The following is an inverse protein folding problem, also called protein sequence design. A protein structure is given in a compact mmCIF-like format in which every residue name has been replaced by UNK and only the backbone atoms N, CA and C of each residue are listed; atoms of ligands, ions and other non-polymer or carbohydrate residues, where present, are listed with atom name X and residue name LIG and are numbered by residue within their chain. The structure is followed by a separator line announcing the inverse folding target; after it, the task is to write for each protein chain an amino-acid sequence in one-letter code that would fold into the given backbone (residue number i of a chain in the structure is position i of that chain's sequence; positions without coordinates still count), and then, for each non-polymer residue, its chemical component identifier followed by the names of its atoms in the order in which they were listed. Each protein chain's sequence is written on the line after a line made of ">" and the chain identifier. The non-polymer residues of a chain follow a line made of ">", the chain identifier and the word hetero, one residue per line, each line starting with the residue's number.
data_IF_110639877766
#
_entry.id   IF_110639877766
#
_cell.length_a   1.000
_cell.length_b   1.000
_cell.length_c   1.000
_cell.angle_alpha   90.00
_cell.angle_beta   90.00
_cell.angle_gamma   90.00
#
_symmetry.space_group_name_H-M   'P 1'
#
loop_
_entity.id
_entity.type
_entity.pdbx_description
1 polymer ?
#
# COMPACT_ATOMS: atom_id res chain seq x y z
N UNK A 1 -3.82 -30.58 -11.17
CA UNK A 1 -5.58 -31.19 -11.05
C UNK A 1 -5.64 -32.00 -12.24
N UNK A 2 -5.37 -32.13 -13.28
CA UNK A 2 -5.36 -33.21 -14.59
C UNK A 2 -4.89 -34.36 -14.29
N UNK A 3 -3.68 -34.53 -13.34
CA UNK A 3 -2.74 -35.60 -13.64
C UNK A 3 -3.72 -36.47 -12.33
N UNK A 4 -4.49 -36.03 -11.40
CA UNK A 4 -5.13 -36.25 -10.21
C UNK A 4 -6.11 -37.19 -10.94
N UNK A 5 -6.98 -36.58 -11.91
CA UNK A 5 -7.92 -37.67 -13.00
C UNK A 5 -7.19 -38.47 -13.69
N UNK A 6 -5.77 -37.86 -14.56
CA UNK A 6 -5.20 -38.91 -15.20
C UNK A 6 -5.12 -40.12 -14.89
N UNK A 7 -4.12 -40.14 -13.43
CA UNK A 7 -2.93 -41.04 -12.83
C UNK A 7 -3.94 -41.49 -11.44
N UNK A 8 -4.54 -40.97 -10.81
CA UNK A 8 -4.92 -41.18 -9.21
C UNK A 8 -6.45 -41.39 -9.56
N UNK A 9 -7.05 -40.54 -9.94
CA UNK A 9 -8.53 -40.45 -9.76
C UNK A 9 -9.32 -42.39 -11.04
N UNK A 10 -8.51 -42.41 -11.45
CA UNK A 10 -8.52 -43.68 -12.65
C UNK A 10 -8.28 -44.84 -11.97
N UNK A 11 -7.93 -45.06 -10.75
CA UNK A 11 -7.45 -45.77 -9.77
C UNK A 11 -7.92 -46.04 -8.56
N UNK A 12 -8.80 -44.53 -7.97
CA UNK A 12 -9.51 -44.89 -6.69
C UNK A 12 -11.12 -44.49 -7.43
N UNK A 13 -11.19 -45.92 -7.62
CA UNK A 13 -13.09 -45.84 -7.96
C UNK A 13 -14.12 -45.65 -6.51
N UNK A 14 -13.29 -45.55 -5.31
CA UNK A 14 -14.25 -45.05 -4.62
C UNK A 14 -14.64 -43.30 -4.82
N UNK A 15 -14.11 -42.56 -5.20
CA UNK A 15 -13.98 -41.19 -5.22
C UNK A 15 -14.41 -40.35 -6.36
N UNK A 16 -14.47 -41.49 -7.33
CA UNK A 16 -14.87 -40.78 -8.58
C UNK A 16 -16.70 -41.23 -8.91
N UNK A 17 -17.37 -39.86 -9.41
CA UNK A 17 -18.63 -40.08 -9.53
C UNK A 17 -18.99 -41.31 -10.81
N UNK A 18 -17.80 -41.44 -11.62
CA UNK A 18 -18.28 -42.21 -12.77
C UNK A 18 -17.81 -44.18 -12.48
N UNK A 19 -16.71 -43.54 -11.36
CA UNK A 19 -15.97 -44.74 -10.31
C UNK A 19 -17.29 -45.56 -10.15
N UNK A 20 -18.65 -45.83 -9.57
CA UNK A 20 -19.27 -46.30 -9.19
C UNK A 20 -20.22 -46.77 -9.87
N UNK A 21 -20.45 -46.59 -11.26
CA UNK A 21 -21.02 -47.07 -12.22
C UNK A 21 -20.50 -47.29 -13.78
N UNK A 22 -19.24 -47.15 -13.85
CA UNK A 22 -18.74 -47.73 -14.84
C UNK A 22 -17.11 -48.17 -14.72
N UNK A 23 -17.04 -49.43 -15.24
CA UNK A 23 -15.69 -50.35 -15.32
C UNK A 23 -14.37 -48.79 -15.30
N UNK A 24 -13.13 -49.19 -14.61
CA UNK A 24 -12.47 -48.49 -14.59
C UNK A 24 -11.56 -47.89 -15.71
N UNK A 25 -11.66 -48.69 -16.70
CA UNK A 25 -11.33 -48.68 -18.69
C UNK A 25 -11.99 -47.86 -19.08
N UNK A 26 -13.62 -47.81 -18.95
CA UNK A 26 -14.51 -47.28 -19.50
C UNK A 26 -14.69 -45.83 -18.64
N UNK A 27 -13.94 -45.32 -17.67
CA UNK A 27 -14.09 -44.30 -16.83
C UNK A 27 -13.53 -43.01 -17.48
N UNK A 28 -12.23 -43.44 -17.89
CA UNK A 28 -11.17 -42.48 -18.50
C UNK A 28 -11.70 -42.06 -20.09
N UNK A 29 -12.01 -43.33 -20.79
CA UNK A 29 -13.21 -43.13 -21.89
C UNK A 29 -14.31 -41.57 -21.93
N UNK A 30 -15.24 -42.16 -20.92
CA UNK A 30 -15.98 -41.23 -21.17
C UNK A 30 -16.22 -39.80 -20.08
N UNK A 31 -14.78 -39.98 -19.28
CA UNK A 31 -14.22 -38.76 -18.52
C UNK A 31 -13.67 -37.92 -19.91
N UNK A 32 -12.33 -38.45 -20.61
CA UNK A 32 -12.09 -38.14 -21.92
C UNK A 32 -13.31 -37.75 -22.78
N UNK A 33 -14.63 -38.02 -23.07
CA UNK A 33 -15.72 -37.65 -23.83
C UNK A 33 -16.35 -36.61 -23.74
N UNK A 34 -16.80 -36.74 -22.08
CA UNK A 34 -17.54 -35.78 -21.46
C UNK A 34 -16.73 -34.24 -21.34
N UNK A 35 -15.63 -34.03 -20.80
CA UNK A 35 -14.33 -33.07 -20.73
C UNK A 35 -13.45 -33.33 -21.79
N UNK A 36 -13.21 -32.29 -22.65
CA UNK A 36 -12.61 -32.40 -24.24
C UNK A 36 -10.93 -32.71 -24.00
N UNK A 37 -10.69 -33.99 -23.19
CA UNK A 37 -9.49 -33.89 -22.62
C UNK A 37 -8.75 -35.13 -22.95
N UNK A 38 -8.43 -34.63 -24.48
CA UNK A 38 -6.73 -35.47 -25.14
C UNK A 38 -6.00 -35.69 -24.32
N UNK A 39 -5.70 -37.17 -24.10
CA UNK A 39 -4.22 -37.23 -23.11
C UNK A 39 -3.29 -36.52 -23.50
N UNK A 40 -2.16 -35.82 -22.85
CA UNK A 40 -1.49 -34.86 -23.42
C UNK A 40 -2.12 -32.89 -23.95
N UNK A 41 -3.63 -33.02 -23.82
CA UNK A 41 -3.65 -31.57 -24.57
C UNK A 41 -4.31 -30.94 -23.15
N UNK A 42 -4.05 -29.81 -22.95
CA UNK A 42 -4.29 -29.33 -22.05
C UNK A 42 -5.91 -28.41 -21.99
N UNK A 43 -7.16 -29.12 -21.39
CA UNK A 43 -8.06 -28.91 -21.39
C UNK A 43 -8.60 -27.54 -20.61
N UNK A 44 -7.91 -26.87 -19.47
CA UNK A 44 -8.32 -25.96 -18.77
C UNK A 44 -7.60 -24.72 -19.40
N UNK A 45 -6.53 -25.09 -20.00
CA UNK A 45 -5.96 -24.01 -20.98
C UNK A 45 -6.25 -23.95 -21.87
N UNK A 46 -7.37 -24.69 -22.89
CA UNK A 46 -7.89 -24.80 -24.13
C UNK A 46 -9.52 -24.75 -23.89
N UNK A 47 -9.88 -24.31 -22.81
CA UNK A 47 -11.32 -24.00 -23.04
C UNK A 47 -11.33 -22.62 -23.04
N UNK A 48 -12.21 -22.52 -23.98
CA UNK A 48 -12.55 -21.16 -25.09
C UNK A 48 -13.51 -20.03 -23.90
N UNK A 49 -12.54 -19.73 -22.67
CA UNK A 49 -12.85 -18.49 -22.15
C UNK A 49 -12.23 -17.74 -22.86
N UNK A 50 -12.77 -16.84 -23.99
CA UNK A 50 -11.95 -15.67 -24.31
C UNK A 50 -11.29 -14.21 -23.34
N UNK A 51 -11.19 -14.75 -21.78
CA UNK A 51 -10.86 -14.11 -20.81
C UNK A 51 -9.52 -14.50 -20.57
N UNK A 52 -8.67 -13.88 -21.21
CA UNK A 52 -7.59 -14.03 -21.04
C UNK A 52 -6.89 -13.83 -19.61
N UNK A 53 -7.27 -12.37 -19.06
CA UNK A 53 -7.10 -11.50 -18.04
C UNK A 53 -7.05 -12.54 -16.59
N UNK A 54 -8.49 -12.85 -16.78
CA UNK A 54 -8.65 -14.16 -15.32
C UNK A 54 -8.35 -15.70 -15.65
N UNK A 55 -7.18 -15.96 -16.76
CA UNK A 55 -6.68 -16.84 -16.96
C UNK A 55 -5.14 -16.71 -16.40
N UNK A 56 -4.90 -15.05 -16.65
CA UNK A 56 -3.35 -15.08 -16.12
C UNK A 56 -3.82 -15.09 -14.62
N UNK A 57 -4.60 -14.14 -14.10
CA UNK A 57 -4.82 -13.95 -12.62
C UNK A 57 -4.86 -15.25 -11.73
N UNK A 58 -5.48 -15.97 -12.48
CA UNK A 58 -5.63 -17.34 -11.82
C UNK A 58 -5.03 -18.86 -11.51
N UNK A 59 -4.73 -19.13 -13.04
CA UNK A 59 -3.89 -20.27 -13.32
C UNK A 59 -2.64 -19.93 -12.59
N UNK A 60 -1.68 -19.30 -12.65
CA UNK A 60 -0.62 -19.16 -11.72
C UNK A 60 -0.35 -20.02 -10.69
N UNK A 61 -1.23 -18.88 -10.06
CA UNK A 61 -1.96 -19.17 -8.56
C UNK A 61 -2.50 -20.72 -8.24
N UNK A 62 -3.07 -21.08 -9.00
CA UNK A 62 -3.89 -22.59 -9.00
C UNK A 62 -2.39 -23.91 -9.06
N UNK A 63 -1.61 -23.32 -10.29
CA UNK A 63 -0.65 -24.13 -10.48
C UNK A 63 0.28 -23.86 -8.97
N UNK A 64 0.76 -22.57 -8.87
CA UNK A 64 1.63 -22.83 -7.65
C UNK A 64 1.11 -23.57 -6.58
N UNK A 65 -0.32 -23.26 -5.99
CA UNK A 65 -0.63 -24.43 -5.45
C UNK A 65 -1.00 -26.02 -4.86
N UNK A 66 -0.92 -25.99 -6.49
CA UNK A 66 -1.00 -27.35 -7.18
C UNK A 66 0.48 -28.37 -6.61
N UNK A 67 1.50 -27.46 -6.80
CA UNK A 67 3.44 -27.76 -6.19
C UNK A 67 3.09 -27.98 -5.22
N UNK A 68 2.61 -27.21 -3.92
CA UNK A 68 2.74 -26.91 -2.68
C UNK A 68 2.70 -28.25 -2.55
N UNK A 69 1.27 -28.81 -2.97
CA UNK A 69 0.61 -30.09 -2.38
C UNK A 69 0.80 -31.40 -3.12
N UNK A 70 1.59 -31.16 -4.41
CA UNK A 70 2.00 -32.00 -5.00
C UNK A 70 3.34 -31.73 -6.37
N UNK A 71 4.70 -32.07 -5.65
CA UNK A 71 5.77 -31.00 -6.31
C UNK A 71 6.24 -31.83 -7.80
N UNK A 72 5.73 -33.22 -7.79
CA UNK A 72 6.35 -34.06 -8.52
C UNK A 72 5.10 -33.98 -10.11
N UNK A 73 4.39 -32.98 -9.77
CA UNK A 73 3.23 -32.67 -10.67
C UNK A 73 4.55 -32.30 -12.59
N UNK A 74 4.05 -32.10 -13.30
CA UNK A 74 4.78 -31.75 -15.07
C UNK A 74 4.87 -30.40 -14.53
N UNK A 75 5.19 -29.65 -14.47
CA UNK A 75 5.40 -28.17 -14.87
C UNK A 75 5.16 -27.32 -16.13
N UNK A 76 6.15 -27.70 -17.03
CA UNK A 76 6.55 -27.43 -18.10
C UNK A 76 5.31 -27.06 -19.08
N UNK A 77 4.28 -27.92 -19.12
CA UNK A 77 3.66 -27.90 -20.40
C UNK A 77 2.38 -26.75 -19.63
N UNK A 78 2.15 -26.53 -18.57
CA UNK A 78 1.38 -25.51 -17.62
C UNK A 78 2.02 -24.09 -18.20
N UNK A 79 3.19 -23.87 -17.75
CA UNK A 79 4.00 -22.90 -18.26
C UNK A 79 4.55 -22.28 -19.54
N UNK A 80 4.78 -23.34 -20.26
CA UNK A 80 4.42 -23.13 -21.54
C UNK A 80 3.09 -21.97 -22.58
N UNK A 81 1.81 -22.94 -21.74
CA UNK A 81 0.76 -22.32 -22.06
C UNK A 81 0.62 -20.42 -21.09
N UNK A 82 1.17 -20.35 -19.71
CA UNK A 82 0.98 -19.50 -19.37
C UNK A 82 2.13 -18.57 -20.92
N UNK A 83 3.18 -18.86 -20.93
CA UNK A 83 4.20 -18.22 -21.71
C UNK A 83 3.54 -17.63 -23.04
N UNK A 84 2.49 -18.81 -23.67
CA UNK A 84 1.69 -18.77 -24.87
C UNK A 84 0.55 -17.43 -25.11
N UNK A 85 -0.08 -17.80 -23.57
CA UNK A 85 -1.17 -16.08 -23.18
C UNK A 85 -0.40 -15.35 -22.98
N UNK A 86 0.33 -14.67 -22.39
CA UNK A 86 1.39 -13.39 -22.10
C UNK A 86 1.76 -13.24 -23.70
N UNK A 87 2.23 -14.34 -24.07
CA UNK A 87 2.71 -13.87 -26.11
C UNK A 87 1.49 -13.51 -26.78
N UNK A 88 0.53 -13.96 -26.78
CA UNK A 88 -0.75 -13.63 -27.51
C UNK A 88 -1.52 -11.95 -27.16
N UNK A 89 -1.03 -11.32 -25.96
CA UNK A 89 -1.51 -10.29 -25.73
C UNK A 89 -1.29 -9.26 -26.39
N UNK A 90 -1.87 -8.93 -26.53
CA UNK A 90 -1.22 -7.64 -27.57
C UNK A 90 -1.23 -6.52 -26.69
N UNK A 91 0.13 -5.31 -27.36
CA UNK A 91 0.75 -4.59 -26.23
C UNK A 91 -0.27 -3.39 -26.31
N UNK A 92 -0.90 -3.18 -27.83
CA UNK A 92 -2.02 -2.01 -27.94
C UNK A 92 -3.45 -1.90 -27.33
N UNK A 93 -3.57 -2.68 -26.49
CA UNK A 93 -4.84 -2.86 -25.70
C UNK A 93 -4.48 -2.44 -24.38
N UNK A 94 -5.07 -0.84 -24.64
CA UNK A 94 -5.20 -0.06 -23.07
C UNK A 94 -6.47 -0.70 -22.00
N UNK A 95 -5.61 -1.38 -21.00
CA UNK A 95 -6.51 -1.32 -19.99
C UNK A 95 -7.46 -0.42 -19.25
N UNK A 96 -8.82 -0.62 -19.22
CA UNK A 96 -9.29 0.38 -18.31
C UNK A 96 -8.79 -0.68 -16.83
N UNK A 97 -8.78 0.33 -15.66
CA UNK A 97 -7.79 -0.15 -14.70
C UNK A 97 -8.76 -0.98 -14.10
N UNK A 98 -9.90 -1.41 -14.13
CA UNK A 98 -10.61 -2.61 -13.40
C UNK A 98 -10.52 -3.61 -14.11
N UNK A 99 -9.53 -4.29 -15.33
CA UNK A 99 -9.28 -5.14 -15.88
C UNK A 99 -7.78 -5.63 -15.28
N UNK A 100 -7.29 -4.57 -14.99
CA UNK A 100 -5.43 -4.93 -14.93
C UNK A 100 -5.03 -6.47 -13.82
N UNK A 101 -4.50 -6.89 -13.67
CA UNK A 101 -4.10 -8.33 -12.78
C UNK A 101 -4.15 -7.17 -11.13
N UNK A 102 -4.07 -8.15 -10.38
CA UNK A 102 -4.09 -7.77 -8.85
C UNK A 102 -2.27 -8.14 -8.74
N UNK A 103 -1.64 -7.42 -7.59
CA UNK A 103 -0.66 -7.93 -6.77
C UNK A 103 0.06 -9.83 -7.02
N UNK A 104 -1.63 -10.25 -6.45
CA UNK A 104 -1.51 -11.81 -6.28
C UNK A 104 -1.35 -12.47 -7.61
N UNK A 105 -1.54 -12.08 -8.82
CA UNK A 105 -1.66 -12.55 -9.99
C UNK A 105 -0.82 -12.41 -10.48
N UNK A 106 -0.44 -10.81 -10.67
CA UNK A 106 1.32 -11.01 -10.74
C UNK A 106 2.62 -11.18 -10.33
N UNK A 107 2.20 -11.45 -8.97
CA UNK A 107 3.36 -11.84 -8.02
C UNK A 107 3.61 -13.86 -8.66
N UNK A 108 1.84 -14.18 -8.60
CA UNK A 108 2.07 -15.68 -9.17
C UNK A 108 3.00 -15.83 -10.34
N UNK A 109 2.49 -15.23 -11.48
CA UNK A 109 3.06 -14.88 -12.71
C UNK A 109 4.63 -14.60 -12.64
N UNK A 110 4.98 -13.96 -12.16
CA UNK A 110 6.86 -13.78 -11.59
C UNK A 110 7.52 -14.98 -11.67
N UNK A 111 6.52 -15.49 -10.27
CA UNK A 111 7.12 -16.59 -9.77
C UNK A 111 7.40 -17.86 -10.55
N UNK A 112 6.20 -18.31 -11.79
CA UNK A 112 5.74 -19.04 -12.68
C UNK A 112 7.23 -18.34 -14.08
N UNK A 113 7.26 -17.72 -14.06
CA UNK A 113 8.59 -17.44 -15.16
C UNK A 113 10.30 -17.19 -14.67
N UNK A 114 10.13 -16.79 -13.42
CA UNK A 114 11.56 -17.11 -12.67
C UNK A 114 11.99 -18.38 -13.16
N UNK A 115 10.98 -19.56 -12.30
CA UNK A 115 11.40 -20.53 -12.52
C UNK A 115 11.69 -21.29 -13.88
N UNK A 116 11.09 -21.00 -14.58
CA UNK A 116 11.05 -21.24 -16.63
C UNK A 116 12.78 -20.24 -16.60
N UNK A 117 13.53 -19.36 -15.82
CA UNK A 117 14.52 -18.49 -16.69
C UNK A 117 13.96 -17.19 -18.05
N UNK A 118 12.87 -17.27 -17.64
CA UNK A 118 11.73 -16.32 -18.37
C UNK A 118 11.33 -14.97 -18.56
N UNK A 119 11.88 -14.77 -17.08
CA UNK A 119 11.70 -13.04 -16.59
C UNK A 119 13.33 -12.20 -17.50
N UNK A 120 12.71 -12.39 -18.52
CA UNK A 120 13.35 -10.64 -19.37
C UNK A 120 12.49 -9.74 -19.62
N UNK A 121 13.36 -8.65 -20.39
CA UNK A 121 12.98 -7.20 -20.42
C UNK A 121 11.58 -7.06 -20.90
N UNK A 122 11.37 -8.40 -22.03
CA UNK A 122 10.21 -7.81 -22.42
C UNK A 122 8.79 -8.77 -21.90
N UNK A 123 9.13 -9.56 -21.20
CA UNK A 123 7.96 -9.93 -20.08
C UNK A 123 7.87 -8.97 -19.11
N UNK A 124 8.85 -8.03 -18.51
CA UNK A 124 8.63 -7.28 -17.70
C UNK A 124 7.62 -5.85 -18.20
N UNK A 125 7.80 -5.89 -19.55
CA UNK A 125 7.35 -4.81 -20.36
C UNK A 125 5.82 -4.82 -20.19
N UNK A 126 4.91 -6.33 -20.43
CA UNK A 126 4.49 -6.99 -20.37
C UNK A 126 3.27 -6.95 -19.34
N UNK A 127 4.32 -6.98 -18.00
CA UNK A 127 4.14 -7.34 -16.90
C UNK A 127 3.74 -5.84 -16.22
N UNK A 128 4.20 -4.66 -17.01
CA UNK A 128 3.73 -3.07 -16.62
C UNK A 128 2.41 -3.16 -17.38
N UNK A 129 1.98 -3.71 -18.40
CA UNK A 129 0.80 -3.43 -18.74
C UNK A 129 -0.66 -4.29 -18.43
N UNK A 130 -0.08 -5.82 -18.22
CA UNK A 130 -0.78 -6.61 -17.16
C UNK A 130 -1.35 -5.84 -15.96
N UNK A 131 -0.22 -5.74 -14.77
CA UNK A 131 -0.68 -5.30 -13.76
C UNK A 131 -0.57 -3.80 -13.47
N UNK A 132 -0.22 -2.41 -14.64
CA UNK A 132 0.05 -1.38 -14.15
C UNK A 132 0.76 -1.40 -13.35
N UNK A 133 1.11 -0.23 -12.74
CA UNK A 133 1.36 0.45 -11.45
C UNK A 133 1.93 -1.13 -10.38
N UNK A 134 0.94 -2.22 -10.19
CA UNK A 134 1.39 -3.12 -9.12
C UNK A 134 1.91 -4.01 -9.91
N UNK A 135 2.61 -3.75 -10.87
CA UNK A 135 3.85 -4.45 -11.27
C UNK A 135 5.22 -4.29 -10.51
N UNK A 136 5.30 -2.99 -9.84
CA UNK A 136 6.26 -3.14 -8.52
C UNK A 136 6.46 -3.69 -7.52
N UNK A 137 5.22 -3.37 -6.56
CA UNK A 137 4.26 -4.71 -6.07
C UNK A 137 5.00 -5.92 -6.19
N UNK A 138 4.58 -6.66 -6.85
CA UNK A 138 4.79 -7.88 -7.12
C UNK A 138 6.12 -8.52 -7.37
N UNK A 139 7.07 -7.37 -7.73
CA UNK A 139 8.07 -7.48 -8.05
C UNK A 139 9.31 -7.33 -6.73
N UNK A 140 8.96 -6.81 -5.56
CA UNK A 140 8.88 -6.47 -4.22
C UNK A 140 8.17 -7.51 -3.59
N UNK A 141 7.36 -8.09 -3.79
CA UNK A 141 6.48 -9.04 -3.16
C UNK A 141 7.54 -10.79 -3.29
N UNK A 142 7.57 -10.89 -4.77
CA UNK A 142 8.90 -11.91 -5.61
C UNK A 142 10.44 -11.75 -4.73
N UNK A 143 10.66 -10.87 -4.62
CA UNK A 143 12.03 -10.85 -4.23
C UNK A 143 12.19 -10.77 -2.88
N UNK A 144 11.05 -10.32 -2.01
CA UNK A 144 11.23 -10.53 -0.74
C UNK A 144 10.71 -12.05 -0.18
N UNK A 145 10.09 -13.00 -0.72
CA UNK A 145 9.56 -14.07 -0.27
C UNK A 145 10.31 -15.38 -1.09
N UNK A 146 10.42 -15.22 -2.43
CA UNK A 146 10.93 -16.42 -2.99
C UNK A 146 12.53 -16.50 -3.73
N UNK A 147 13.78 -17.19 -3.67
CA UNK A 147 15.00 -17.07 -4.32
C UNK A 147 14.74 -16.79 -5.65
N UNK A 148 15.35 -15.69 -5.94
CA UNK A 148 15.34 -15.03 -7.52
C UNK A 148 16.96 -15.62 -8.24
N UNK A 149 16.95 -15.97 -9.34
CA UNK A 149 18.15 -16.16 -10.05
C UNK A 149 19.20 -15.23 -10.46
N UNK A 150 20.62 -14.82 -10.45
CA UNK A 150 21.28 -13.56 -10.88
C UNK A 150 20.97 -13.04 -12.09
N UNK A 151 20.67 -13.78 -13.03
CA UNK A 151 20.30 -13.05 -14.08
C UNK A 151 18.63 -12.13 -13.98
N UNK A 152 17.89 -12.56 -13.30
CA UNK A 152 16.26 -12.40 -13.11
C UNK A 152 16.58 -11.10 -11.79
N UNK A 153 17.25 -11.39 -11.37
CA UNK A 153 17.55 -10.04 -10.03
C UNK A 153 18.47 -9.36 -11.03
N UNK A 154 19.37 -9.45 -11.81
CA UNK A 154 19.99 -7.96 -12.68
C UNK A 154 18.97 -7.08 -13.58
N UNK A 155 17.92 -8.56 -14.05
CA UNK A 155 16.82 -7.95 -14.91
C UNK A 155 16.00 -6.64 -13.79
N UNK A 156 15.54 -7.25 -13.21
CA UNK A 156 14.78 -6.65 -11.85
C UNK A 156 15.06 -5.16 -11.29
N UNK A 157 16.28 -5.31 -11.08
CA UNK A 157 17.42 -4.16 -10.73
C UNK A 157 17.27 -3.00 -11.97
N UNK A 158 17.13 -3.22 -13.10
CA UNK A 158 17.11 -2.14 -14.13
C UNK A 158 15.96 -1.52 -14.08
N UNK A 159 14.79 -2.85 -14.21
CA UNK A 159 13.80 -2.21 -14.32
C UNK A 159 13.44 -1.42 -13.10
N UNK A 160 13.57 -1.51 -11.86
CA UNK A 160 13.43 -0.88 -10.76
C UNK A 160 14.12 0.59 -10.62
N UNK A 161 15.33 0.82 -11.13
CA UNK A 161 16.27 1.98 -11.53
C UNK A 161 15.83 2.69 -12.36
N UNK A 162 15.74 2.42 -13.73
CA UNK A 162 14.83 2.87 -14.65
C UNK A 162 13.70 3.00 -14.96
N UNK A 163 12.98 2.06 -14.82
CA UNK A 163 11.48 2.41 -15.19
C UNK A 163 10.63 2.86 -14.13
N UNK A 164 11.16 2.49 -12.73
CA UNK A 164 10.39 2.75 -11.42
C UNK A 164 8.94 4.03 -11.46
N UNK A 165 10.50 5.31 -11.54
CA UNK A 165 10.01 6.42 -11.34
C UNK A 165 8.89 6.68 -12.23
N UNK A 166 8.86 6.37 -13.61
CA UNK A 166 8.10 6.85 -14.77
C UNK A 166 6.46 6.38 -14.12
N UNK A 167 6.60 4.35 -13.63
CA UNK A 167 5.40 3.85 -13.05
C UNK A 167 4.82 4.56 -11.78
N UNK A 168 5.80 4.91 -11.40
CA UNK A 168 5.17 5.67 -9.86
C UNK A 168 4.65 6.38 -9.91
N UNK A 169 5.02 7.72 -11.00
CA UNK A 169 4.09 9.36 -11.64
C UNK A 169 2.47 8.71 -12.15
N UNK A 170 2.60 7.56 -12.65
CA UNK A 170 1.04 7.02 -13.73
C UNK A 170 0.57 7.08 -12.06
N UNK A 171 0.50 6.85 -10.72
CA UNK A 171 -0.65 6.57 -10.08
C UNK A 171 -0.62 7.95 -9.55
N UNK A 172 -1.87 8.04 -9.33
CA UNK A 172 -2.89 9.43 -9.12
C UNK A 172 -3.36 9.57 -7.45
N UNK A 173 -3.15 8.31 -6.54
CA UNK A 173 -3.51 8.56 -5.60
C UNK A 173 -2.40 8.50 -4.72
N UNK A 174 -1.74 9.56 -3.67
CA UNK A 174 -0.74 9.77 -3.10
C UNK A 174 -0.71 8.66 -1.96
N UNK A 175 -1.28 7.51 -1.27
CA UNK A 175 -1.20 6.43 -0.43
C UNK A 175 -1.20 5.16 -1.74
N UNK A 176 -1.22 5.46 -2.69
CA UNK A 176 -0.57 4.30 -3.83
C UNK A 176 0.92 4.75 -4.10
N UNK A 177 1.54 5.93 -4.14
CA UNK A 177 2.54 6.89 -4.86
C UNK A 177 3.66 5.91 -3.43
N UNK A 178 3.01 6.15 -2.02
CA UNK A 178 3.97 5.93 -1.08
C UNK A 178 3.82 4.40 -1.01
N UNK A 179 2.84 3.78 -1.10
CA UNK A 179 3.16 2.35 -1.28
C UNK A 179 4.20 1.73 -2.18
N UNK A 180 4.38 2.48 -3.21
CA UNK A 180 5.00 1.96 -4.35
C UNK A 180 6.26 1.95 -4.18
N UNK A 181 6.72 3.34 -3.50
CA UNK A 181 8.28 3.80 -3.47
C UNK A 181 8.78 2.94 -2.42
N UNK A 182 7.60 2.52 -1.20
CA UNK A 182 8.44 1.65 -0.04
C UNK A 182 8.07 -0.19 -1.00
N UNK A 183 7.53 -0.33 -1.50
CA UNK A 183 7.77 -1.45 -2.48
C UNK A 183 9.14 -1.30 -3.51
N UNK A 184 8.93 -0.54 -4.08
CA UNK A 184 11.25 -0.19 -5.00
C UNK A 184 11.94 -0.28 -3.75
N UNK A 185 12.00 0.53 -2.84
CA UNK A 185 13.32 0.18 -2.02
C UNK A 185 13.00 -0.95 -0.90
N UNK A 186 12.10 -1.85 -0.57
CA UNK A 186 11.90 -2.85 -0.17
C UNK A 186 12.87 -3.95 -1.76
N UNK A 187 12.41 -3.73 -2.29
CA UNK A 187 12.93 -4.76 -3.80
C UNK A 187 14.52 -4.59 -3.99
N UNK A 188 14.74 -2.89 -3.91
CA UNK A 188 16.53 -3.05 -3.99
C UNK A 188 17.05 -3.20 -3.38
N UNK A 189 16.67 -3.03 -1.45
CA UNK A 189 17.29 -3.85 -0.67
C UNK A 189 17.53 -4.73 -0.80
N UNK A 190 16.85 -5.55 -1.35
CA UNK A 190 17.12 -7.55 -1.84
C UNK A 190 18.58 -7.44 -2.95
N UNK A 191 18.00 -6.58 -3.68
CA UNK A 191 18.58 -6.73 -5.35
C UNK A 191 20.01 -6.31 -5.30
N UNK A 192 20.03 -4.85 -5.38
CA UNK A 192 20.78 -4.22 -5.05
C UNK A 192 20.96 -2.57 -3.92
N UNK A 193 21.51 -3.55 -3.52
CA UNK A 193 20.96 -2.34 -1.48
C UNK A 193 22.05 -0.56 -1.80
N UNK A 194 23.26 -0.65 -2.80
CA UNK A 194 23.87 -0.15 -3.60
C UNK A 194 23.18 1.03 -4.15
N UNK A 195 22.15 0.45 -5.01
CA UNK A 195 21.56 1.70 -5.66
C UNK A 195 20.26 1.90 -4.96
N UNK A 196 20.05 1.64 -3.77
CA UNK A 196 18.65 2.31 -2.96
C UNK A 196 18.64 4.11 -2.94
N UNK A 197 20.52 4.56 -2.40
CA UNK A 197 20.72 6.27 -2.23
C UNK A 197 20.47 6.46 -3.66
N UNK A 198 20.65 6.08 -4.39
CA UNK A 198 20.67 6.92 -6.44
C UNK A 198 19.23 7.18 -6.27
N UNK A 199 18.64 6.16 -6.57
CA UNK A 199 16.66 5.83 -6.82
C UNK A 199 16.04 6.69 -6.12
N UNK A 200 16.39 6.88 -4.17
CA UNK A 200 15.79 8.17 -3.48
C UNK A 200 16.21 9.32 -3.59
N UNK A 201 17.13 9.75 -4.07
CA UNK A 201 17.91 10.61 -4.46
C UNK A 201 17.20 11.56 -5.90
N UNK A 202 16.94 10.64 -6.79
CA UNK A 202 16.28 10.98 -8.03
C UNK A 202 14.74 10.82 -7.64
N UNK A 203 14.27 10.46 -6.97
CA UNK A 203 12.87 10.68 -6.57
C UNK A 203 12.36 11.80 -5.44
N UNK A 204 13.19 11.58 -4.43
CA UNK A 204 13.49 13.17 -3.57
C UNK A 204 13.30 14.36 -4.38
N UNK A 205 14.10 14.60 -5.31
CA UNK A 205 14.07 15.48 -6.23
C UNK A 205 12.43 15.84 -6.79
N UNK A 206 11.30 14.70 -6.70
CA UNK A 206 10.77 15.44 -7.60
C UNK A 206 9.37 15.58 -6.29
N UNK A 207 10.03 15.72 -4.93
CA UNK A 207 9.05 16.11 -4.08
C UNK A 207 9.54 17.43 -3.47
N UNK A 208 9.06 18.51 -4.73
CA UNK A 208 10.02 19.74 -3.98
C UNK A 208 8.61 20.47 -3.84
N UNK A 209 7.34 20.55 -3.15
CA UNK A 209 6.49 21.23 -2.71
C UNK A 209 5.87 20.85 -1.02
N UNK A 210 5.71 21.78 -0.42
CA UNK A 210 5.04 21.18 1.05
C UNK A 210 3.62 20.65 0.95
N UNK A 211 3.23 20.55 -0.08
CA UNK A 211 2.26 19.76 -0.50
C UNK A 211 2.25 18.05 -0.60
N UNK A 212 3.25 18.15 -1.48
CA UNK A 212 3.90 16.96 -1.96
C UNK A 212 5.21 15.73 -0.76
N UNK A 213 5.49 16.96 -0.28
CA UNK A 213 6.36 16.74 1.30
C UNK A 213 5.64 16.21 2.38
N UNK A 214 4.26 17.23 2.57
CA UNK A 214 2.96 16.31 3.28
C UNK A 214 2.34 15.31 3.16
N UNK A 215 2.45 15.01 2.21
CA UNK A 215 0.72 13.53 1.24
C UNK A 215 2.30 12.51 0.98
N UNK A 216 3.38 12.69 0.67
CA UNK A 216 4.47 11.41 -0.08
C UNK A 216 5.17 11.55 0.43
N UNK A 217 5.97 12.43 1.13
CA UNK A 217 7.43 12.08 1.60
C UNK A 217 7.27 11.59 2.60
N UNK A 218 6.64 12.46 3.74
CA UNK A 218 6.27 12.24 5.45
C UNK A 218 6.04 11.20 6.01
N UNK A 219 4.64 10.64 4.71
CA UNK A 219 4.61 8.92 4.86
C UNK A 219 5.56 7.86 4.90
N UNK A 220 6.28 7.98 3.91
CA UNK A 220 7.29 7.42 3.32
C UNK A 220 8.35 7.34 4.43
N UNK A 221 9.03 8.40 5.06
CA UNK A 221 9.59 8.48 6.41
C UNK A 221 8.74 7.70 6.88
N UNK A 222 7.63 8.13 7.67
CA UNK A 222 7.01 7.14 8.95
C UNK A 222 6.82 5.81 8.30
N UNK A 223 7.15 5.10 7.35
CA UNK A 223 6.41 3.69 6.93
C UNK A 223 8.14 3.21 6.95
N UNK A 224 8.88 3.49 6.33
CA UNK A 224 10.64 3.25 6.68
C UNK A 224 10.85 3.58 8.42
N UNK A 225 10.29 4.65 8.81
CA UNK A 225 10.34 4.53 10.26
C UNK A 225 9.51 3.07 11.39
N UNK A 226 9.06 2.79 10.51
CA UNK A 226 8.05 1.43 11.28
C UNK A 226 8.84 0.29 11.05
N UNK A 227 9.45 0.39 10.04
CA UNK A 227 10.35 -0.75 9.05
C UNK A 227 11.91 -0.68 10.17
N UNK A 228 12.59 -0.10 10.91
CA UNK A 228 13.98 0.50 11.06
C UNK A 228 14.66 -0.28 12.09
N UNK A 229 13.86 -1.54 12.73
CA UNK A 229 13.94 -1.87 13.81
C UNK A 229 14.99 -3.12 13.81
N UNK A 230 15.26 -3.46 11.93
CA UNK A 230 15.61 -4.82 11.68
C UNK A 230 16.50 -4.41 10.39
N UNK A 231 17.24 -3.45 10.02
CA UNK A 231 17.85 -3.58 9.30
C UNK A 231 18.84 -1.74 9.22
N UNK A 232 20.46 -2.21 9.39
CA UNK A 232 21.16 -0.92 9.52
C UNK A 232 20.64 0.02 8.27
N UNK A 233 20.97 -0.82 7.08
CA UNK A 233 20.67 0.60 5.82
C UNK A 233 19.51 1.55 5.64
N UNK A 234 18.40 0.93 6.24
CA UNK A 234 16.82 1.84 6.35
C UNK A 234 17.21 2.27 7.43
N UNK A 235 17.65 2.26 8.04
CA UNK A 235 18.15 2.81 9.34
C UNK A 235 18.78 4.69 8.94
N UNK A 236 20.30 4.52 8.36
CA UNK A 236 20.98 5.52 7.63
C UNK A 236 19.48 6.76 6.55
N UNK A 237 19.23 5.55 5.95
CA UNK A 237 18.01 6.50 4.97
C UNK A 237 17.16 6.71 5.60
N UNK A 238 16.51 6.66 6.77
CA UNK A 238 15.33 7.22 7.21
C UNK A 238 15.87 8.50 7.63
N UNK A 239 16.68 8.27 8.33
CA UNK A 239 17.59 10.20 9.06
C UNK A 239 17.95 10.61 7.59
N UNK A 240 18.14 10.18 6.45
CA UNK A 240 18.04 11.17 5.27
C UNK A 240 17.04 11.67 5.36
N UNK A 241 16.20 10.92 4.68
CA UNK A 241 14.66 11.26 4.20
C UNK A 241 13.79 12.21 5.41
N UNK A 242 14.11 11.52 6.55
CA UNK A 242 13.79 12.67 7.84
C UNK A 242 14.00 14.11 7.90
N UNK A 243 15.51 14.20 7.76
CA UNK A 243 16.04 15.61 7.18
C UNK A 243 15.56 16.27 6.44
N UNK A 244 15.60 15.48 5.34
CA UNK A 244 15.12 16.32 4.20
C UNK A 244 13.62 16.88 4.61
N UNK A 245 12.96 15.88 4.89
CA UNK A 245 11.22 16.12 5.08
C UNK A 245 11.09 17.49 5.89
N UNK A 246 12.15 17.27 7.26
CA UNK A 246 11.82 18.78 8.45
C UNK A 246 12.32 19.78 7.71
N UNK A 247 13.51 19.72 6.74
CA UNK A 247 14.07 20.86 6.43
C UNK A 247 12.83 21.31 5.33
N UNK A 248 11.79 20.94 4.52
CA UNK A 248 11.19 21.34 3.81
C UNK A 248 9.68 21.93 4.76
N UNK A 249 9.57 21.63 5.97
CA UNK A 249 8.17 21.76 6.93
C UNK A 249 9.41 23.57 7.51
N UNK A 250 10.32 23.40 7.61
CA UNK A 250 11.17 24.32 8.67
C UNK A 250 11.50 25.32 7.53
N UNK A 251 11.93 25.21 6.47
CA UNK A 251 11.69 26.35 5.68
C UNK A 251 11.06 26.96 4.73
N UNK A 252 9.84 26.35 4.91
CA UNK A 252 8.34 26.65 4.86
C UNK A 252 7.69 27.57 5.93
N UNK A 253 8.58 27.39 6.61
CA UNK A 253 8.04 28.60 8.19
C UNK A 253 7.34 27.80 9.10
N UNK A 254 7.31 27.05 8.77
CA UNK A 254 6.53 25.84 10.20
C UNK A 254 7.02 26.07 11.66
N UNK A 255 6.75 26.50 12.38
CA UNK A 255 7.36 26.20 14.21
C UNK A 255 6.22 25.82 14.86
N UNK A 256 6.71 24.82 15.54
CA UNK A 256 5.68 23.96 17.25
C UNK A 256 5.39 25.19 17.43
N UNK A 257 6.07 25.99 17.77
CA UNK A 257 6.13 27.31 19.05
C UNK A 257 4.86 28.39 17.98
N UNK A 258 4.49 28.13 16.83
CA UNK A 258 3.29 29.14 16.38
C UNK A 258 2.26 28.01 16.23
N UNK A 259 1.81 27.34 16.99
CA UNK A 259 0.63 26.45 16.94
C UNK A 259 -0.55 28.00 16.61
N UNK A 260 -1.46 27.63 15.34
CA UNK A 260 -2.56 28.50 15.31
C UNK A 260 -3.50 29.40 16.52
N UNK A 261 -3.19 30.46 16.58
CA UNK A 261 -3.79 30.91 17.71
C UNK A 261 -5.41 30.85 16.80
N UNK A 262 -6.13 30.36 17.93
CA UNK A 262 -7.82 30.24 17.90
C UNK A 262 -8.26 31.66 17.22
N UNK A 263 -9.28 31.11 16.02
CA UNK A 263 -9.71 32.01 15.60
C UNK A 263 -11.33 32.36 16.29
N UNK A 264 -10.66 33.85 17.21
CA UNK A 264 -11.90 34.12 18.55
C UNK A 264 -13.07 34.13 17.57
N UNK A 265 -13.40 34.49 16.09
CA UNK A 265 -14.67 34.31 15.74
C UNK A 265 -15.07 33.17 15.66
N UNK A 266 -14.76 31.76 15.93
CA UNK A 266 -15.39 30.50 15.91
C UNK A 266 -15.48 29.57 16.78
N UNK A 267 -15.11 30.62 18.03
CA UNK A 267 -15.22 30.64 19.59
C UNK A 267 -16.53 30.79 19.84
N UNK A 268 -17.66 30.21 20.39
CA UNK A 268 -19.09 30.61 20.46
C UNK A 268 -18.87 30.24 22.30
N UNK A 269 -17.90 30.63 23.09
CA UNK A 269 -17.56 30.67 24.42
C UNK A 269 -18.67 31.18 25.44
N UNK A 270 -19.31 32.46 24.99
CA UNK A 270 -20.08 33.14 25.21
C UNK A 270 -21.71 32.49 25.24
N UNK A 271 -21.73 31.59 24.43
CA UNK A 271 -22.82 31.47 23.67
C UNK A 271 -23.53 29.97 25.74
N UNK A 272 -24.04 30.57 26.16
CA UNK A 272 -24.35 29.48 27.37
C UNK A 272 -24.64 28.10 27.47
N UNK A 273 -24.71 27.32 27.14
CA UNK A 273 -25.16 25.62 27.02
C UNK A 273 -24.68 24.73 28.38
N UNK A 274 -25.32 24.15 29.17
CA UNK A 274 -25.02 23.36 30.23
C UNK A 274 -24.53 22.16 30.11
N UNK A 275 -23.32 21.84 30.17
CA UNK A 275 -22.42 20.24 29.76
C UNK A 275 -23.15 19.12 30.71
N UNK A 276 -23.95 19.61 31.82
CA UNK A 276 -24.15 18.90 32.82
C UNK A 276 -25.39 18.25 32.46
N UNK A 277 -26.42 18.50 31.68
CA UNK A 277 -27.71 18.59 31.22
C UNK A 277 -27.62 16.60 30.71
N UNK A 278 -26.67 16.64 29.70
CA UNK A 278 -26.94 15.63 28.90
C UNK A 278 -25.58 15.17 28.26
N UNK A 279 -24.91 14.05 27.75
CA UNK A 279 -23.68 13.98 26.63
C UNK A 279 -24.27 14.73 25.73
N UNK A 280 -24.89 14.82 24.78
CA UNK A 280 -25.27 16.08 23.84
C UNK A 280 -24.90 17.44 23.76
N UNK A 281 -25.29 17.68 24.85
CA UNK A 281 -24.78 18.93 25.58
C UNK A 281 -23.61 19.12 26.06
N UNK A 282 -23.01 18.32 26.44
CA UNK A 282 -21.48 18.51 26.68
C UNK A 282 -21.10 18.30 25.53
N UNK A 283 -21.09 17.52 24.69
CA UNK A 283 -20.54 17.45 23.23
C UNK A 283 -20.51 18.66 22.42
N UNK A 284 -21.45 19.63 22.47
CA UNK A 284 -22.11 20.10 21.68
C UNK A 284 -21.36 21.82 22.17
N UNK A 285 -20.84 21.57 23.92
CA UNK A 285 -21.05 22.72 24.84
C UNK A 285 -18.99 22.73 24.62
N UNK A 286 -18.30 21.44 24.09
CA UNK A 286 -16.98 21.30 23.72
C UNK A 286 -16.72 22.00 22.39
N UNK A 287 -17.43 21.63 21.67
CA UNK A 287 -17.79 21.83 19.77
C UNK A 287 -17.77 23.55 19.86
N UNK A 288 -18.98 24.38 20.99
CA UNK A 288 -19.31 25.57 21.33
C UNK A 288 -17.76 26.25 21.48
N UNK A 289 -16.91 25.92 22.17
CA UNK A 289 -15.83 26.55 22.69
C UNK A 289 -14.28 26.16 22.49
N UNK A 290 -14.53 25.16 20.52
CA UNK A 290 -13.92 24.23 20.10
C UNK A 290 -13.82 25.18 18.49
N UNK A 291 -12.50 26.16 18.40
CA UNK A 291 -12.71 27.03 17.49
C UNK A 291 -12.10 26.33 15.99
N UNK A 292 -11.66 25.22 15.87
CA UNK A 292 -11.70 24.58 14.72
C UNK A 292 -12.95 23.82 14.12
N UNK A 293 -13.21 23.56 15.11
CA UNK A 293 -14.84 22.33 14.88
C UNK A 293 -16.12 23.29 14.40
N UNK A 294 -16.03 22.87 13.21
CA UNK A 294 -17.16 24.01 12.49
C UNK A 294 -18.51 23.07 12.59
N UNK A 295 -18.70 21.91 12.63
CA UNK A 295 -19.50 21.72 12.40
C UNK A 295 -19.65 19.98 13.33
N UNK A 296 -21.39 19.66 14.16
CA UNK A 296 -21.44 18.86 15.27
C UNK A 296 -22.20 18.05 14.37
N UNK A 297 -22.39 16.92 14.47
CA UNK A 297 -22.90 15.79 13.67
C UNK A 297 -23.93 14.81 14.03
N UNK A 298 -24.91 14.58 14.46
CA UNK A 298 -25.76 13.62 15.15
C UNK A 298 -26.43 12.60 14.64
N UNK A 299 -26.62 11.27 14.11
CA UNK A 299 -27.20 10.95 13.35
C UNK A 299 -28.86 9.90 14.30
N UNK A 300 -29.18 10.94 15.45
CA UNK A 300 -29.97 10.96 16.36
C UNK A 300 -30.71 11.82 16.85
N UNK A 301 -31.94 11.88 17.32
CA UNK A 301 -32.54 13.20 17.67
C UNK A 301 -31.72 14.38 19.01
N UNK A 302 -31.74 15.09 18.12
CA UNK A 302 -30.94 16.48 18.72
C UNK A 302 -31.55 16.77 20.35
N UNK A 303 -30.96 16.99 21.03
CA UNK A 303 -31.66 17.41 22.63
C UNK A 303 -32.63 18.78 22.08
N UNK A 304 -33.26 18.85 22.88
CA UNK A 304 -34.21 20.19 22.99
C UNK A 304 -33.35 21.64 23.27
N UNK A 305 -32.13 21.24 23.91
CA UNK A 305 -31.19 22.64 24.80
C UNK A 305 -30.65 23.21 23.51
N UNK A 306 -29.82 22.34 22.85
CA UNK A 306 -29.27 22.29 21.45
C UNK A 306 -29.84 22.85 20.08
N UNK A 307 -31.25 22.54 20.15
CA UNK A 307 -32.17 23.09 19.38
C UNK A 307 -32.39 24.54 19.47
N UNK A 308 -33.10 24.49 21.29
CA UNK A 308 -33.58 25.86 21.39
C UNK A 308 -32.02 26.92 21.68
N UNK A 309 -31.20 26.76 21.58
CA UNK A 309 -29.95 27.46 21.45
C UNK A 309 -29.91 27.66 19.99
N UNK A 310 -29.58 26.78 19.43
CA UNK A 310 -29.64 27.34 17.62
C UNK A 310 -30.51 28.62 17.38
N UNK A 311 -31.96 28.09 17.77
CA UNK A 311 -32.45 28.91 17.22
C UNK A 311 -32.55 30.19 18.21
N UNK A 312 -31.96 30.46 19.46
CA UNK A 312 -31.68 31.50 20.26
C UNK A 312 -30.57 32.35 19.74
N UNK A 313 -29.34 32.13 18.96
CA UNK A 313 -28.64 32.66 18.05
C UNK A 313 -28.06 31.90 16.71
N UNK A 314 -29.58 32.14 16.08
CA UNK A 314 -29.78 32.00 14.73
C UNK A 314 -29.03 32.85 13.44
N UNK A 315 -28.08 33.56 14.21
CA UNK A 315 -27.29 34.66 13.53
C UNK A 315 -26.11 33.62 13.58
N UNK A 316 -25.61 33.13 14.43
CA UNK A 316 -24.27 32.96 15.06
C UNK A 316 -23.90 31.20 14.60
N UNK A 317 -25.16 30.55 14.75
CA UNK A 317 -25.54 29.00 14.48
C UNK A 317 -26.78 28.74 13.92
N UNK A 318 -26.32 27.58 12.68
CA UNK A 318 -27.32 26.91 12.26
C UNK A 318 -27.74 25.61 12.49
N UNK A 319 -29.14 24.93 12.61
CA UNK A 319 -29.47 23.73 12.70
C UNK A 319 -30.16 23.33 11.65
N UNK A 320 -29.63 22.47 11.20
CA UNK A 320 -30.10 21.66 9.80
C UNK A 320 -30.33 19.66 10.22
N UNK A 321 -31.33 19.42 9.51
CA UNK A 321 -31.84 17.89 9.66
C UNK A 321 -31.70 17.78 8.23
N UNK A 322 -30.83 16.90 7.97
CA UNK A 322 -30.97 15.81 6.93
C UNK A 322 -32.05 15.33 6.11
N UNK A 323 -32.23 15.51 5.13
CA UNK A 323 -33.61 14.99 4.41
C UNK A 323 -33.39 13.52 4.00
N UNK A 324 -32.38 12.90 4.15
CA UNK A 324 -32.07 11.48 3.52
C UNK A 324 -31.49 10.47 5.12
N UNK A 325 -31.27 11.16 6.24
CA UNK A 325 -31.20 10.89 7.71
C UNK A 325 -31.54 11.46 8.57
N UNK A 326 -32.39 10.62 9.37
CA UNK A 326 -32.43 11.91 10.66
C UNK A 326 -31.54 12.60 11.35
N UNK A 327 -30.34 12.86 10.80
CA UNK A 327 -29.03 13.49 11.11
C UNK A 327 -29.39 14.51 11.27
N UNK A 328 -28.87 15.09 12.45
CA UNK A 328 -29.21 16.73 12.61
C UNK A 328 -27.62 17.21 12.67
N UNK A 329 -27.44 18.46 12.09
CA UNK A 329 -26.08 18.88 12.04
C UNK A 329 -26.13 20.68 12.44
N UNK A 330 -25.68 20.35 13.36
CA UNK A 330 -25.06 22.59 14.32
C UNK A 330 -23.78 22.44 13.80
N UNK A 331 -24.45 24.08 13.07
CA UNK A 331 -22.94 24.62 12.42
C UNK A 331 -22.71 26.07 12.86
N UNK A 332 -21.33 26.46 12.64
CA UNK A 332 -21.04 28.10 13.03
C UNK A 332 -21.54 28.64 11.71
N UNK A 333 -21.81 29.81 12.50
CA UNK A 333 -22.05 30.78 10.77
C UNK A 333 -21.41 31.96 11.36
N UNK A 334 -20.28 31.91 10.35
CA UNK A 334 -19.05 32.77 10.32
C UNK A 334 -19.76 34.38 9.99
N UNK A 335 -19.79 35.15 11.06
CA UNK A 335 -20.28 36.67 10.67
C UNK A 335 -19.51 38.01 9.49
N UNK A 336 -18.53 37.21 9.36
CA UNK A 336 -17.62 38.29 8.28
C UNK A 336 -17.06 37.23 7.12
N UNK A 337 -16.35 36.33 7.44
CA UNK A 337 -15.53 35.21 6.60
C UNK A 337 -16.73 34.48 5.06
N UNK A 338 -16.21 34.95 3.81
CA UNK A 338 -17.07 34.19 2.69
C UNK A 338 -16.57 32.41 3.20
N UNK A 339 -17.73 31.52 2.69
CA UNK A 339 -17.33 30.25 2.54
C UNK A 339 -16.45 29.79 2.11
N UNK A 340 -15.22 30.17 0.92
CA UNK A 340 -14.49 30.03 0.49
C UNK A 340 -13.17 30.75 1.17
N UNK A 341 -13.12 31.92 1.69
CA UNK A 341 -12.13 32.01 3.12
C UNK A 341 -12.19 31.01 4.13
N UNK A 342 -13.42 30.52 4.89
CA UNK A 342 -13.73 29.37 5.64
C UNK A 342 -12.68 27.96 5.05
N UNK A 343 -12.88 27.81 3.40
CA UNK A 343 -12.72 26.22 3.15
C UNK A 343 -10.98 26.29 3.31
N UNK A 344 -10.66 27.53 2.78
CA UNK A 344 -8.71 27.92 2.73
C UNK A 344 -8.28 27.98 4.49
N UNK A 345 -9.47 28.45 5.26
CA UNK A 345 -8.58 29.04 6.63
C UNK A 345 -8.55 27.67 7.56
N UNK A 346 -9.52 26.67 7.29
CA UNK A 346 -9.94 25.09 7.31
C UNK A 346 -8.55 24.26 6.79
N UNK A 347 -8.45 24.51 6.01
CA UNK A 347 -7.07 23.70 5.03
C UNK A 347 -5.71 24.52 5.77
N UNK A 348 -5.90 25.52 5.49
CA UNK A 348 -4.80 26.27 5.78
C UNK A 348 -3.94 25.67 7.52
N UNK A 349 -5.08 25.71 8.93
CA UNK A 349 -4.77 25.45 10.37
C UNK A 349 -5.08 24.43 9.87
N UNK A 350 -5.74 23.45 9.82
CA UNK A 350 -5.81 21.71 9.51
C UNK A 350 -3.97 20.86 8.79
N UNK A 351 -3.73 21.74 8.05
CA UNK A 351 -2.38 21.73 7.06
C UNK A 351 -1.38 21.82 8.73
N UNK A 352 -2.04 23.63 8.45
CA UNK A 352 -0.64 23.74 9.86
C UNK A 352 -0.50 22.92 11.29
N UNK A 353 -1.45 22.74 11.81
CA UNK A 353 -1.26 22.20 12.64
C UNK A 353 -1.14 20.23 12.42
N UNK A 354 -1.46 19.66 11.32
CA UNK A 354 -0.81 18.48 11.11
C UNK A 354 0.59 19.22 10.94
N UNK A 355 1.17 19.43 10.34
CA UNK A 355 2.70 19.95 9.91
C UNK A 355 3.74 20.22 11.30
N UNK A 356 3.12 20.94 11.71
CA UNK A 356 3.18 20.86 13.58
C UNK A 356 3.79 19.64 14.06
N UNK A 357 3.00 18.84 14.17
CA UNK A 357 2.75 17.24 14.43
C UNK A 357 3.87 16.63 13.38
N UNK A 358 4.00 17.10 12.49
CA UNK A 358 5.48 16.23 11.47
C UNK A 358 6.29 16.49 12.04
N UNK A 359 6.75 17.93 12.16
CA UNK A 359 8.14 18.59 12.57
C UNK A 359 7.99 17.63 13.73
N UNK A 360 7.54 17.78 15.15
CA UNK A 360 7.70 17.46 16.14
C UNK A 360 7.91 15.70 16.45
N UNK A 361 7.14 14.94 15.17
CA UNK A 361 7.62 14.07 15.28
C UNK A 361 8.86 13.06 14.75
N UNK A 362 9.26 14.26 13.56
CA UNK A 362 9.90 13.69 12.84
C UNK A 362 11.62 14.18 13.70
N UNK A 363 11.88 14.98 15.05
CA UNK A 363 12.44 15.36 15.76
C UNK A 363 12.60 14.47 16.44
N UNK A 364 11.63 13.91 17.01
CA UNK A 364 11.80 12.76 17.62
C UNK A 364 12.45 11.62 17.45
N UNK A 365 11.80 11.40 16.13
CA UNK A 365 12.69 9.97 15.55
C UNK A 365 13.81 10.54 14.83
N UNK A 366 14.55 11.18 14.47
CA UNK A 366 15.92 11.76 13.81
C UNK A 366 16.70 11.63 15.71
N UNK A 367 16.28 12.21 16.74
CA UNK A 367 16.63 12.14 17.83
C UNK A 367 17.04 10.28 18.58
N UNK A 368 16.10 9.43 18.58
CA UNK A 368 16.00 8.08 18.71
C UNK A 368 16.46 7.65 17.96
N UNK A 369 17.00 7.47 16.82
CA UNK A 369 18.13 7.47 15.71
C UNK A 369 19.33 7.90 16.12
N UNK A 370 19.58 9.06 16.11
CA UNK A 370 20.90 9.33 16.89
C UNK A 370 21.66 8.78 17.70
N UNK A 371 20.91 8.35 19.01
CA UNK A 371 21.07 8.25 20.11
C UNK A 371 21.50 6.40 20.59
N UNK A 372 20.81 5.89 19.14
CA UNK A 372 20.85 4.63 18.65
C UNK A 372 22.42 3.83 18.49
N UNK A 373 22.83 5.17 17.38
CA UNK A 373 24.19 5.46 16.39
C UNK A 373 25.03 5.52 18.05
N UNK A 374 25.55 6.50 18.98
CA UNK A 374 26.13 6.80 19.75
C UNK A 374 25.73 5.45 20.91
N UNK A 375 24.89 5.13 20.93
CA UNK A 375 24.83 3.79 22.03
C UNK A 375 25.65 2.24 21.31
N UNK A 376 25.72 2.01 20.05
CA UNK A 376 26.32 1.26 19.41
C UNK A 376 28.27 1.23 19.31
N UNK A 377 28.41 2.42 18.97
CA UNK A 377 29.57 3.12 19.35
C UNK A 377 30.19 2.71 20.88
N UNK A 378 29.80 2.87 21.99
CA UNK A 378 30.08 2.55 23.07
C UNK A 378 30.10 1.33 23.49
N UNK A 379 30.05 -0.08 22.89
CA UNK A 379 30.54 -1.00 23.01
C UNK A 379 31.47 -1.89 22.50
N UNK A 380 32.46 -0.65 21.34
CA UNK A 380 33.40 -1.61 20.29
C UNK A 380 34.41 -1.22 21.53
N UNK A 381 34.58 -0.42 22.11
CA UNK A 381 36.09 0.40 22.76
C UNK A 381 36.17 -0.49 24.36
N UNK A 382 36.45 -1.95 24.35
CA UNK A 382 36.68 -2.53 25.21
C UNK A 382 38.13 -2.59 24.66
N UNK A 383 39.17 -2.33 26.09
CA UNK A 383 41.09 -2.30 25.52
C UNK A 383 41.22 -3.60 25.91
N UNK A 384 41.67 -4.14 24.77
CA UNK A 384 42.54 -5.23 24.67
C UNK A 384 43.84 -5.15 25.84
N UNK A 385 43.59 -6.08 26.90
CA UNK A 385 44.36 -6.30 28.28
C UNK A 385 45.86 -6.80 27.60
N UNK A 386 46.73 -5.94 27.45
CA UNK A 386 48.12 -6.45 26.93
C UNK A 386 48.32 -7.24 28.31
N UNK A 387 48.23 -8.60 28.03
CA UNK A 387 49.18 -9.43 28.87
C UNK A 387 51.07 -9.41 28.84
N UNK A 388 51.40 -8.68 29.63
CA UNK A 388 52.68 -8.53 29.61
C UNK A 388 53.52 -10.10 30.18
N UNK A 389 53.58 -10.96 29.40
CA UNK A 389 54.97 -11.92 29.45
C UNK A 389 56.35 -11.20 29.96
N UNK A 390 56.02 -11.12 31.31
CA UNK A 390 58.00 -10.94 31.52
C UNK A 390 58.04 -11.82 32.43
N UNK A 391 59.20 -12.93 31.19
CA UNK A 391 59.80 -14.33 32.17
C UNK A 391 61.53 -13.99 32.35
N UNK A 392 61.52 -13.87 33.61
CA UNK A 392 63.01 -14.48 34.18
C UNK A 392 62.93 -14.42 35.30
#
# INVERSE_FOLDING_TARGET
>A
MEWYLDDVASLDTENHWLGHRLPPALVSVVDSFLYHRCRGTYTLLTLRNDDVVWQLEHVPLCLLQALEVQPAIAQRPYMDALVHLIDRHDMDDLFEWDDALSVTGGYSLLICMNRLGRCDETFLAKMRILCSFRTIMAISQLVTQEPVTPLTAEILTSFLVDDATNVIDEALDNNVIVRLVIATIDALVVLAPEKVPDFMTHWVCTVNSLDANRRKLYPIVRALAQKFALVPLYAKMTVLLATLCRTVFTASGIRPELLPTVVADFVLGDVPLDPTHCSQCMDAAIFLKNGVAIQFQRNTRICADIRALANAHADRLTLQCSDWSDAYELRKVPGQATEAERIQYIRAHGDQAHDITCVATLDTLLAALTARERGDQTCTSRPHKRRRSDGA
#
